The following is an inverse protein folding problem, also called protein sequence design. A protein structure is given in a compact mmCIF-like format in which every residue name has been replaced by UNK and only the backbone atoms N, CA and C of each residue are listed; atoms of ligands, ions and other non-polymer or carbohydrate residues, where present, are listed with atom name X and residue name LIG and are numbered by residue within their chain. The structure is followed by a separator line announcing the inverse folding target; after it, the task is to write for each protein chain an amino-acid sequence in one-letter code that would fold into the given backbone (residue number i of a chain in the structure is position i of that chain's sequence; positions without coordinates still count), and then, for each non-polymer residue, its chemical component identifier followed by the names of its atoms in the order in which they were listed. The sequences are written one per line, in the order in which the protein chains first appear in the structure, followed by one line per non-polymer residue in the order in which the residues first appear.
data_IF_778933165237
#
_entry.id   IF_778933165237
#
_cell.length_a   1.000
_cell.length_b   1.000
_cell.length_c   1.000
_cell.angle_alpha   90.00
_cell.angle_beta   90.00
_cell.angle_gamma   90.00
#
_symmetry.space_group_name_H-M   'P 1'
#
loop_
_entity.id
_entity.type
_entity.pdbx_description
1 polymer ?
#
# COMPACT_ATOMS: atom_id res chain seq x y z
N UNK A 1 2.36 -22.12 22.58
CA UNK A 1 2.67 -21.09 21.27
C UNK A 1 1.86 -19.73 21.98
N UNK A 2 2.49 -18.33 21.79
CA UNK A 2 1.74 -17.10 21.73
C UNK A 2 1.33 -16.86 20.33
N UNK A 3 -0.22 -16.56 20.42
CA UNK A 3 -0.47 -16.15 19.46
C UNK A 3 0.17 -14.80 18.56
N UNK A 4 -0.15 -14.46 17.36
CA UNK A 4 0.50 -13.40 16.97
C UNK A 4 -0.45 -12.43 16.16
N UNK A 5 -0.33 -11.06 16.28
CA UNK A 5 -1.22 -10.33 15.24
C UNK A 5 -0.55 -9.79 14.18
N UNK A 6 -1.28 -9.87 12.99
CA UNK A 6 -1.09 -9.11 11.67
C UNK A 6 -1.92 -7.85 11.64
N UNK A 7 -1.23 -6.80 11.34
CA UNK A 7 -1.89 -5.78 11.65
C UNK A 7 -1.16 -5.34 10.02
N UNK A 8 -2.61 -5.11 9.00
CA UNK A 8 -2.70 -5.04 7.66
C UNK A 8 -2.95 -3.49 7.68
N UNK A 9 -2.23 -3.15 6.90
CA UNK A 9 -2.35 -1.40 6.11
C UNK A 9 -2.20 -1.38 4.74
N UNK A 10 -2.25 0.09 4.44
CA UNK A 10 -1.37 -0.11 3.07
C UNK A 10 -0.55 0.70 2.99
N UNK A 11 0.10 1.32 4.16
CA UNK A 11 0.80 2.19 3.87
C UNK A 11 1.43 3.28 3.71
N UNK A 12 2.11 4.25 3.54
CA UNK A 12 1.93 5.25 2.95
C UNK A 12 3.59 5.55 2.73
N UNK A 13 4.04 6.72 1.83
CA UNK A 13 5.50 7.71 1.30
C UNK A 13 6.06 7.83 2.58
N UNK A 14 7.24 7.44 3.62
CA UNK A 14 7.93 8.14 4.45
C UNK A 14 8.47 9.77 3.88
N UNK A 15 9.17 9.65 2.68
CA UNK A 15 10.23 10.54 2.13
C UNK A 15 9.28 11.07 1.04
N UNK A 16 9.32 12.25 -0.08
CA UNK A 16 9.21 12.81 -0.83
C UNK A 16 9.68 11.78 -2.24
N UNK A 17 10.56 11.36 -2.31
CA UNK A 17 10.57 10.36 -3.02
C UNK A 17 10.28 8.75 -3.28
N UNK A 18 9.53 8.41 -2.32
CA UNK A 18 8.51 7.45 -2.47
C UNK A 18 7.28 7.56 -2.79
N UNK A 19 6.97 9.00 -2.84
CA UNK A 19 5.66 8.99 -3.46
C UNK A 19 5.06 8.63 -5.03
N UNK A 20 6.48 8.33 -6.02
CA UNK A 20 6.15 8.00 -7.16
C UNK A 20 6.21 6.52 -6.81
N UNK A 21 6.51 5.33 -5.96
CA UNK A 21 6.33 4.46 -6.00
C UNK A 21 5.05 4.19 -5.15
N UNK A 22 4.58 4.50 -4.22
CA UNK A 22 3.72 4.24 -3.36
C UNK A 22 2.21 4.09 -4.34
N UNK A 23 2.59 5.42 -5.47
CA UNK A 23 1.50 5.57 -5.89
C UNK A 23 1.35 4.88 -7.01
N UNK A 24 2.53 4.57 -8.33
CA UNK A 24 2.30 3.23 -9.04
C UNK A 24 1.85 2.04 -7.87
N UNK A 25 2.22 1.73 -6.74
CA UNK A 25 1.75 0.05 -6.61
C UNK A 25 0.06 0.64 -6.25
N UNK A 26 0.11 1.79 -5.75
CA UNK A 26 -1.64 1.70 -5.65
C UNK A 26 -2.12 1.58 -6.50
N UNK A 27 -2.09 1.91 -7.52
CA UNK A 27 -2.50 1.95 -8.92
C UNK A 27 -2.58 1.10 -9.92
N UNK A 28 -1.59 0.53 -9.72
CA UNK A 28 -1.81 -0.63 -10.30
C UNK A 28 -2.45 -1.88 -9.77
N UNK A 29 -2.78 -2.11 -9.20
CA UNK A 29 -3.79 -2.70 -7.98
C UNK A 29 -5.39 -2.72 -8.41
N UNK A 30 -5.86 -3.76 -9.04
CA UNK A 30 -7.13 -3.52 -9.92
C UNK A 30 -8.63 -3.68 -8.71
N UNK A 31 -7.74 -4.46 -7.86
CA UNK A 31 -8.67 -4.30 -6.41
C UNK A 31 -8.81 -3.19 -5.37
N UNK A 32 -7.70 -2.37 -5.68
CA UNK A 32 -7.70 -0.89 -4.33
C UNK A 32 -8.46 -0.02 -5.95
N UNK A 33 -7.67 0.46 -6.95
CA UNK A 33 -8.32 1.18 -7.86
C UNK A 33 -8.83 0.76 -9.27
N UNK A 34 -10.30 1.17 -9.41
CA UNK A 34 -10.75 0.81 -10.94
C UNK A 34 -10.92 2.23 -11.54
N UNK A 35 -9.87 2.41 -12.74
CA UNK A 35 -10.22 3.16 -13.63
C UNK A 35 -11.34 2.90 -14.55
N UNK A 36 -12.52 3.71 -14.61
CA UNK A 36 -13.79 3.81 -15.46
C UNK A 36 -13.24 4.18 -17.02
#
# INVERSE_FOLDING_TARGET
MKPGVLLFNLGGPERLSDVKPFLYRLFSDPEIVRVK
#
